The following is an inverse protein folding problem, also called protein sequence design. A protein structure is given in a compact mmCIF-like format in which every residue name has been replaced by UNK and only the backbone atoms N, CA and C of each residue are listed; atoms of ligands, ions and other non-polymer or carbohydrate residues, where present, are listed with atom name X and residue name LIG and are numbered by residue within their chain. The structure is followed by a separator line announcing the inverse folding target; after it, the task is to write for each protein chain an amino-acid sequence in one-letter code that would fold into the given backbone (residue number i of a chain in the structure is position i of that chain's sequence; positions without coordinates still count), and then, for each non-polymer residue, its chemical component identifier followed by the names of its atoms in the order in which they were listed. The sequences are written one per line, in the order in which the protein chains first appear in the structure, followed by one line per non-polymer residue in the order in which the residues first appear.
data_IF_938363955257
#
_entry.id   IF_938363955257
#
_cell.length_a   1.000
_cell.length_b   1.000
_cell.length_c   1.000
_cell.angle_alpha   90.00
_cell.angle_beta   90.00
_cell.angle_gamma   90.00
#
_symmetry.space_group_name_H-M   'P 1'
#
loop_
_entity.id
_entity.type
_entity.pdbx_description
1 polymer ?
#
# COMPACT_ATOMS: atom_id res chain seq x y z
N UNK A 1 9.31 4.38 -19.57
CA UNK A 1 10.47 4.85 -18.47
C UNK A 1 9.96 4.21 -17.25
N UNK A 2 10.68 2.83 -16.85
CA UNK A 2 10.44 2.55 -15.80
C UNK A 2 11.48 2.72 -14.31
N UNK A 3 10.71 3.42 -13.79
CA UNK A 3 11.87 3.82 -12.62
C UNK A 3 13.02 2.43 -12.15
N UNK A 4 14.31 2.99 -12.06
CA UNK A 4 15.36 2.00 -12.02
C UNK A 4 15.48 1.70 -10.56
N UNK A 5 16.23 0.52 -10.47
CA UNK A 5 16.37 -0.52 -9.12
C UNK A 5 17.04 1.08 -8.32
N UNK A 6 17.82 2.54 -8.64
CA UNK A 6 18.73 2.94 -8.19
C UNK A 6 18.31 4.05 -7.26
N UNK A 7 16.79 4.56 -7.49
CA UNK A 7 16.02 5.07 -6.93
C UNK A 7 15.02 4.59 -5.39
N UNK A 8 15.27 3.09 -5.26
CA UNK A 8 15.33 2.43 -4.52
C UNK A 8 15.87 2.44 -2.96
N UNK A 9 17.54 2.33 -4.11
CA UNK A 9 18.64 2.04 -3.05
C UNK A 9 18.69 3.53 -2.47
N UNK A 10 18.46 4.29 -2.70
CA UNK A 10 18.70 5.95 -1.96
C UNK A 10 17.56 6.00 -0.64
N UNK A 11 16.64 5.40 -0.33
CA UNK A 11 15.62 5.10 0.72
C UNK A 11 16.56 4.25 1.67
N UNK A 12 17.34 3.72 1.27
CA UNK A 12 17.88 2.48 2.30
C UNK A 12 18.87 2.97 3.55
N UNK A 13 19.57 4.53 2.95
CA UNK A 13 20.16 4.96 4.18
C UNK A 13 19.60 6.43 4.76
N UNK A 14 19.64 5.55 6.34
CA UNK A 14 19.43 6.46 7.65
C UNK A 14 18.00 6.78 7.77
N UNK A 15 16.82 5.68 8.00
CA UNK A 15 16.65 5.90 9.68
C UNK A 15 15.93 4.72 10.36
N UNK A 16 15.56 4.08 11.07
CA UNK A 16 14.97 3.00 11.70
C UNK A 16 13.51 4.40 11.92
N UNK A 17 12.77 4.34 11.13
CA UNK A 17 11.38 5.32 10.95
C UNK A 17 10.92 4.86 12.72
N UNK A 18 10.37 5.77 13.37
CA UNK A 18 9.36 5.61 14.02
C UNK A 18 8.18 5.97 13.85
N UNK A 19 7.36 6.57 12.21
CA UNK A 19 6.62 6.96 12.13
C UNK A 19 6.14 5.60 11.70
N UNK A 20 4.29 6.06 12.08
CA UNK A 20 3.05 4.99 11.17
C UNK A 20 3.62 4.62 9.40
N UNK A 21 3.65 3.62 9.13
CA UNK A 21 3.20 3.73 7.78
C UNK A 21 1.72 2.89 7.60
N UNK A 22 0.86 3.58 6.93
CA UNK A 22 -0.39 3.23 6.73
C UNK A 22 -0.39 2.94 4.94
N UNK A 23 -0.61 1.55 4.82
CA UNK A 23 -0.63 0.86 3.49
C UNK A 23 -2.12 0.89 3.19
N UNK A 24 -2.67 1.36 2.53
CA UNK A 24 -4.01 1.45 1.51
C UNK A 24 -3.85 0.25 0.43
N UNK A 25 -4.93 -0.68 0.38
CA UNK A 25 -4.73 -1.77 -0.94
C UNK A 25 -6.09 -1.39 -1.73
N UNK A 26 -6.37 -0.99 -2.61
CA UNK A 26 -7.23 -1.14 -3.64
C UNK A 26 -7.29 -1.60 -5.27
N UNK A 27 -8.26 -1.83 -5.54
CA UNK A 27 -8.26 -2.02 -7.43
C UNK A 27 -8.85 -0.89 -7.89
N UNK A 28 -9.74 -0.44 -7.28
CA UNK A 28 -10.48 0.76 -8.38
C UNK A 28 -10.34 2.18 -7.65
N UNK A 29 -11.14 3.47 -8.55
CA UNK A 29 -10.94 4.68 -8.38
C UNK A 29 -11.58 5.32 -6.87
N UNK A 30 -11.79 4.37 -5.77
CA UNK A 30 -12.11 5.63 -4.98
C UNK A 30 -11.67 5.21 -3.70
N UNK A 31 -10.74 5.84 -3.56
CA UNK A 31 -10.06 6.50 -1.77
C UNK A 31 -11.26 6.34 -1.20
N UNK A 32 -11.30 5.98 0.09
CA UNK A 32 -12.63 6.45 0.83
C UNK A 32 -12.21 7.98 1.71
N UNK A 33 -12.98 8.27 1.76
CA UNK A 33 -13.30 10.15 2.51
C UNK A 33 -12.26 9.44 3.85
N UNK A 34 -11.95 8.48 4.66
CA UNK A 34 -10.90 8.29 5.79
C UNK A 34 -10.01 8.37 5.45
N UNK A 35 -9.43 8.61 4.41
CA UNK A 35 -8.19 8.96 3.25
C UNK A 35 -7.79 10.20 3.00
N UNK A 36 -9.10 10.88 2.65
CA UNK A 36 -8.88 12.60 2.76
C UNK A 36 -8.52 12.91 4.07
N UNK A 37 -8.95 12.45 5.46
CA UNK A 37 -8.99 12.83 6.76
C UNK A 37 -7.92 12.87 7.03
N UNK A 38 -6.76 11.52 7.06
CA UNK A 38 -5.64 10.87 6.83
C UNK A 38 -4.86 12.27 6.52
N UNK A 39 -4.68 12.88 5.26
CA UNK A 39 -4.36 13.46 4.66
C UNK A 39 -4.52 15.21 4.86
N UNK A 40 -5.21 15.82 5.05
CA UNK A 40 -5.69 16.90 6.02
C UNK A 40 -5.11 16.92 7.53
N UNK A 41 -4.85 16.00 8.41
CA UNK A 41 -3.68 15.75 9.30
C UNK A 41 -2.25 15.31 8.69
N UNK A 42 -1.78 17.12 8.01
CA UNK A 42 -0.12 16.81 8.10
C UNK A 42 0.74 16.75 9.43
N UNK A 43 0.74 15.76 10.06
CA UNK A 43 1.48 15.52 10.89
C UNK A 43 2.52 14.41 10.33
N UNK A 44 3.57 15.27 10.89
CA UNK A 44 4.91 14.12 10.42
C UNK A 44 4.90 12.54 10.88
N UNK A 45 4.16 11.80 11.86
CA UNK A 45 3.70 11.08 12.66
C UNK A 45 3.38 9.70 11.56
N UNK A 46 2.85 10.36 10.49
CA UNK A 46 2.65 9.27 9.57
C UNK A 46 2.73 9.09 8.40
N UNK A 47 2.88 7.65 7.40
CA UNK A 47 3.74 7.70 5.97
C UNK A 47 2.00 7.26 5.39
N UNK A 48 1.61 7.84 4.06
CA UNK A 48 0.14 6.90 3.69
C UNK A 48 1.17 6.64 1.98
N UNK A 49 0.65 5.57 2.05
CA UNK A 49 1.17 4.59 1.03
C UNK A 49 -0.26 3.84 0.64
N UNK A 50 -0.51 3.93 -0.97
CA UNK A 50 -1.36 3.90 -1.72
C UNK A 50 -0.84 2.50 -2.81
N UNK A 51 -1.47 1.15 -2.13
CA UNK A 51 -0.90 -0.04 -2.87
C UNK A 51 -2.53 -0.13 -3.90
N UNK A 52 -1.68 -0.44 -5.60
CA UNK A 52 -3.07 0.55 -6.57
C UNK A 52 -3.29 -0.33 -7.41
N UNK A 53 -4.14 -1.45 -8.45
CA UNK A 53 -4.15 -2.03 -9.41
C UNK A 53 -3.13 -1.19 -10.81
N UNK A 54 -2.62 -2.25 -11.58
CA UNK A 54 -2.08 -1.58 -12.39
C UNK A 54 -3.10 -1.02 -13.94
N UNK A 55 -3.26 -0.12 -14.30
CA UNK A 55 -4.32 0.43 -14.71
C UNK A 55 -5.13 1.04 -14.49
N UNK A 56 -5.01 1.71 -13.58
CA UNK A 56 -5.91 2.99 -12.17
C UNK A 56 -4.98 4.20 -12.38
N UNK A 57 -3.69 3.85 -13.54
CA UNK A 57 -2.98 5.25 -13.71
C UNK A 57 -3.35 6.03 -14.14
N UNK A 58 -4.37 6.15 -15.46
CA UNK A 58 -5.41 6.68 -15.93
C UNK A 58 -6.63 7.52 -15.11
N UNK A 59 -6.57 7.61 -14.15
CA UNK A 59 -7.39 7.89 -13.12
C UNK A 59 -7.15 8.42 -12.00
N UNK A 60 -6.05 8.80 -11.67
CA UNK A 60 -5.27 9.43 -10.74
C UNK A 60 -4.97 10.82 -10.79
N UNK A 61 -5.43 11.70 -10.27
CA UNK A 61 -4.89 13.03 -10.86
C UNK A 61 -3.88 14.00 -9.88
N UNK A 62 -3.50 14.50 -10.23
CA UNK A 62 -2.15 15.32 -9.59
C UNK A 62 -2.70 14.95 -7.82
N UNK A 63 -4.42 16.17 -7.76
CA UNK A 63 -4.38 16.22 -6.66
C UNK A 63 -4.23 15.18 -5.33
N UNK A 64 -4.99 13.84 -6.43
CA UNK A 64 -4.98 13.22 -5.44
C UNK A 64 -3.72 11.85 -5.30
N UNK A 65 -2.60 11.97 -6.10
CA UNK A 65 -1.23 11.68 -6.02
C UNK A 65 -0.61 12.46 -5.01
N UNK A 66 -0.75 13.63 -4.62
CA UNK A 66 -0.83 14.05 -3.80
C UNK A 66 -0.73 14.21 -2.35
N UNK A 67 -1.81 13.17 -2.27
CA UNK A 67 -2.28 12.64 -0.79
C UNK A 67 -1.58 11.23 -0.49
N UNK A 68 -0.54 10.78 -1.15
CA UNK A 68 0.16 9.66 -0.96
C UNK A 68 1.56 10.06 -1.07
N UNK A 69 2.10 9.12 -0.02
CA UNK A 69 4.00 9.75 -0.01
C UNK A 69 4.27 8.71 -1.02
N UNK A 70 3.61 7.16 -0.98
CA UNK A 70 4.05 6.73 -1.78
C UNK A 70 3.01 5.93 -3.11
N UNK A 71 2.86 5.77 -3.97
CA UNK A 71 1.86 4.89 -4.82
C UNK A 71 2.82 3.74 -5.43
N UNK A 72 1.69 2.70 -5.31
CA UNK A 72 3.16 1.29 -5.49
C UNK A 72 1.52 0.44 -6.28
N UNK A 73 2.34 0.38 -8.09
CA UNK A 73 1.41 -0.01 -9.10
C UNK A 73 1.66 -1.73 -8.82
N UNK A 74 0.46 -2.19 -8.45
CA UNK A 74 0.80 -3.96 -8.86
C UNK A 74 -0.14 -4.20 -9.82
N UNK A 75 0.49 -5.37 -10.84
CA UNK A 75 0.04 -6.22 -11.46
C UNK A 75 -1.34 -7.41 -11.06
N UNK A 76 -2.42 -7.16 -11.19
CA UNK A 76 -3.12 -8.18 -10.92
C UNK A 76 -3.63 -9.13 -12.48
N UNK A 77 -2.95 -10.02 -12.87
CA UNK A 77 -3.46 -11.11 -13.98
C UNK A 77 -4.37 -11.80 -13.59
N UNK A 78 -5.27 -11.76 -12.24
CA UNK A 78 -5.98 -12.87 -12.01
C UNK A 78 -7.34 -12.14 -12.74
N UNK A 79 -8.16 -12.78 -13.72
CA UNK A 79 -9.32 -12.94 -13.72
C UNK A 79 -10.60 -12.81 -12.89
N UNK A 80 -11.22 -11.87 -12.28
CA UNK A 80 -12.41 -12.05 -11.32
C UNK A 80 -13.09 -13.15 -11.47
N UNK A 81 -12.92 -14.29 -10.36
CA UNK A 81 -13.43 -15.39 -10.37
C UNK A 81 -13.67 -15.51 -8.57
N UNK A 82 -15.16 -15.44 -8.54
CA UNK A 82 -15.71 -15.43 -7.16
C UNK A 82 -15.35 -16.17 -6.15
N UNK A 83 -14.58 -17.39 -6.18
CA UNK A 83 -13.92 -18.59 -5.88
C UNK A 83 -12.70 -18.60 -5.43
N UNK A 84 -11.91 -17.89 -5.94
CA UNK A 84 -10.41 -18.20 -5.33
C UNK A 84 -9.69 -17.50 -4.53
N UNK A 85 -9.04 -18.43 -3.28
CA UNK A 85 -8.44 -17.85 -3.00
C UNK A 85 -7.52 -16.62 -3.33
N UNK A 86 -7.37 -15.44 -2.80
CA UNK A 86 -6.53 -14.15 -4.09
C UNK A 86 -5.00 -14.50 -3.56
N UNK A 87 -4.54 -15.38 -3.93
CA UNK A 87 -3.32 -14.93 -3.77
C UNK A 87 -2.26 -13.68 -4.17
N UNK A 88 -1.95 -12.80 -3.55
CA UNK A 88 -1.15 -11.25 -3.72
C UNK A 88 -0.01 -11.46 -3.27
N UNK A 89 0.98 -12.06 -4.58
CA UNK A 89 2.34 -12.33 -4.24
C UNK A 89 3.04 -10.88 -4.03
N UNK A 90 2.42 -9.92 -4.88
CA UNK A 90 3.06 -8.57 -5.36
C UNK A 90 3.03 -7.55 -3.85
N UNK A 91 1.86 -8.08 -2.98
CA UNK A 91 1.46 -7.52 -1.87
C UNK A 91 2.63 -7.69 -0.78
N UNK A 92 2.87 -8.89 -0.77
CA UNK A 92 3.46 -10.01 0.20
C UNK A 92 4.93 -9.48 -0.03
N UNK A 93 5.47 -9.55 -1.13
CA UNK A 93 7.32 -8.63 -1.93
C UNK A 93 7.31 -7.27 -1.29
N UNK A 94 6.15 -6.58 -1.78
CA UNK A 94 6.10 -5.03 -1.25
C UNK A 94 5.78 -5.08 0.35
N UNK A 95 5.43 -6.05 1.15
CA UNK A 95 5.86 -5.72 2.62
C UNK A 95 6.78 -6.58 3.10
N UNK A 96 7.29 -7.25 2.37
CA UNK A 96 8.70 -7.68 3.07
C UNK A 96 9.70 -7.13 2.51
N UNK A 97 9.34 -6.22 1.40
CA UNK A 97 10.83 -5.07 1.26
C UNK A 97 10.68 -3.64 2.35
N UNK A 98 9.03 -3.42 2.50
CA UNK A 98 9.05 -2.51 3.20
C UNK A 98 9.83 -3.15 5.09
N UNK A 99 9.57 -4.30 5.35
CA UNK A 99 9.78 -4.57 6.74
C UNK A 99 11.10 -4.53 6.76
N UNK A 100 12.14 -4.53 6.05
CA UNK A 100 13.45 -4.11 5.79
C UNK A 100 13.95 -2.64 6.04
N UNK A 101 12.59 -1.99 5.94
CA UNK A 101 13.58 -0.38 6.34
C UNK A 101 12.20 0.16 7.97
N UNK A 102 10.89 -0.19 7.69
CA UNK A 102 10.67 0.05 8.93
C UNK A 102 9.94 -1.55 9.94
N UNK A 103 9.78 -0.92 11.18
CA UNK A 103 9.15 -2.21 12.04
C UNK A 103 7.72 -2.59 11.97
N UNK A 104 7.66 -3.87 11.86
CA UNK A 104 6.38 -4.19 12.05
C UNK A 104 5.07 -3.40 12.31
N UNK A 105 5.44 -3.37 13.81
CA UNK A 105 4.31 -2.43 14.84
C UNK A 105 4.01 -1.24 14.51
N UNK A 106 4.77 -0.52 13.28
CA UNK A 106 4.61 0.53 12.90
C UNK A 106 4.02 0.48 11.21
N UNK A 107 3.49 -0.86 10.71
CA UNK A 107 2.98 -0.68 9.61
C UNK A 107 1.48 -1.12 10.02
N UNK A 108 0.62 -0.47 9.16
CA UNK A 108 -0.92 -0.51 9.59
C UNK A 108 -1.22 -1.11 7.78
N UNK A 109 -1.79 -2.08 7.49
CA UNK A 109 -2.27 -2.76 6.09
C UNK A 109 -4.06 -2.29 6.27
N UNK A 110 -4.95 -1.60 5.25
CA UNK A 110 -6.23 -1.26 5.71
C UNK A 110 -6.63 -1.10 3.54
N UNK A 111 -7.68 -1.95 3.78
CA UNK A 111 -8.30 -2.23 2.48
C UNK A 111 -9.90 -1.85 2.59
N UNK A 112 -10.87 -1.49 1.73
CA UNK A 112 -12.26 -0.87 1.92
C UNK A 112 -13.07 -2.13 0.70
N UNK A 113 -12.29 -2.69 0.19
CA UNK A 113 -12.67 -3.20 -1.06
C UNK A 113 -13.12 -4.89 -0.75
N UNK A 114 -14.12 -5.36 -0.35
CA UNK A 114 -14.37 -7.25 -0.54
C UNK A 114 -13.40 -7.43 -0.95
N UNK A 115 -13.14 -7.44 -2.66
CA UNK A 115 -12.34 -8.09 -3.20
C UNK A 115 -11.43 -8.67 -2.53
N UNK A 116 -10.53 -7.74 -2.11
CA UNK A 116 -9.08 -7.84 -1.82
C UNK A 116 -9.31 -7.97 -0.15
N UNK A 117 -10.09 -7.66 0.55
CA UNK A 117 -10.18 -7.98 2.03
C UNK A 117 -9.80 -9.48 3.03
N UNK A 118 -9.58 -10.76 1.75
CA UNK A 118 -8.83 -12.11 2.37
C UNK A 118 -7.59 -11.79 2.50
N UNK A 119 -7.38 -11.53 0.97
CA UNK A 119 -5.69 -11.00 0.69
C UNK A 119 -5.12 -10.69 1.91
N UNK A 120 -5.61 -9.09 1.83
CA UNK A 120 -4.88 -8.23 2.91
C UNK A 120 -5.07 -9.15 4.85
N UNK A 121 -5.93 -9.27 5.11
CA UNK A 121 -6.50 -10.25 6.39
C UNK A 121 -5.16 -11.51 6.20
N UNK A 122 -4.82 -11.71 4.87
CA UNK A 122 -3.81 -13.51 4.78
C UNK A 122 -2.42 -12.59 5.25
N UNK A 123 -1.94 -11.79 4.21
CA UNK A 123 -0.81 -10.90 4.59
C UNK A 123 -0.87 -10.32 5.69
N UNK A 124 -1.59 -9.67 6.67
CA UNK A 124 -1.99 -9.31 8.05
C UNK A 124 -1.01 -10.18 8.36
N UNK A 125 -2.25 -11.37 8.97
CA UNK A 125 -1.75 -12.33 9.37
C UNK A 125 -0.64 -13.13 9.12
N UNK A 126 0.59 -13.28 8.03
CA UNK A 126 1.57 -13.78 7.51
C UNK A 126 2.36 -13.15 8.39
N UNK A 127 2.37 -11.68 8.41
CA UNK A 127 3.13 -10.63 8.66
C UNK A 127 3.48 -9.92 10.09
N UNK A 128 2.36 -10.23 11.12
CA UNK A 128 1.46 -9.84 11.77
C UNK A 128 1.86 -8.89 12.21
N UNK A 129 0.96 -8.17 11.54
CA UNK A 129 0.52 -6.63 10.90
C UNK A 129 -0.48 -6.35 11.56
N UNK A 130 -0.79 -5.14 11.79
CA UNK A 130 -2.10 -4.37 12.29
C UNK A 130 -2.65 -4.10 10.85
N UNK A 131 -4.74 -4.66 11.11
CA UNK A 131 -5.26 -4.97 10.55
C UNK A 131 -6.25 -3.86 10.31
N UNK A 132 -7.04 -2.90 9.20
CA UNK A 132 -7.90 -2.26 9.80
C UNK A 132 -9.41 -2.84 8.05
#
# INVERSE_FOLDING_TARGET
MILSQCDICAISSQTKDNRLVIVVVCHNIGFPSCVELLSNTRYQKFFVVAFVRNGSQAFITPELSAQFHWMVFYNENVPFTPFHRYHFPELDRFICELLTIVKRENVLLMTFERTVMDAVARSSAKYNLKCF
#
